data_IF_057300782474
#
_entry.id   IF_057300782474
#
_cell.length_a   1.000
_cell.length_b   1.000
_cell.length_c   1.000
_cell.angle_alpha   90.00
_cell.angle_beta   90.00
_cell.angle_gamma   90.00
#
_symmetry.space_group_name_H-M   'P 1'
#
loop_
_entity.id
_entity.type
_entity.pdbx_description
1 polymer ?
#
# COMPACT_ATOMS: atom_id res chain seq x y z
N UNK A 1 13.07 0.70 6.07
CA UNK A 1 11.69 -0.29 5.49
C UNK A 1 10.71 0.86 5.17
N UNK A 2 9.93 1.02 4.16
CA UNK A 2 8.44 1.91 4.18
C UNK A 2 7.64 0.30 3.55
N UNK A 3 6.82 0.80 4.68
CA UNK A 3 5.48 -0.56 4.29
C UNK A 3 4.49 0.55 3.38
N UNK A 4 4.05 -0.12 2.84
CA UNK A 4 3.06 0.48 1.96
C UNK A 4 1.63 0.06 2.68
N UNK A 5 1.15 -0.73 3.37
CA UNK A 5 0.12 -0.95 4.29
C UNK A 5 0.52 -2.18 5.17
N UNK A 6 -0.24 -2.31 6.17
CA UNK A 6 -0.48 -3.07 7.81
C UNK A 6 -0.53 -4.44 7.17
N UNK A 7 -1.12 -4.96 6.08
CA UNK A 7 -1.03 -6.39 5.82
C UNK A 7 -0.37 -7.58 6.30
N UNK A 8 -0.61 -8.34 6.94
CA UNK A 8 0.54 -9.15 7.58
C UNK A 8 1.61 -9.99 6.61
N UNK A 9 0.95 -9.79 5.26
CA UNK A 9 1.82 -10.67 4.22
C UNK A 9 2.97 -9.47 4.08
N UNK A 10 2.71 -7.79 4.13
CA UNK A 10 3.62 -6.97 3.76
C UNK A 10 4.71 -6.58 5.14
N UNK A 11 3.92 -6.65 6.19
CA UNK A 11 4.83 -6.07 7.43
C UNK A 11 5.62 -7.36 8.26
N UNK A 12 5.27 -8.64 8.01
CA UNK A 12 6.08 -9.55 8.69
C UNK A 12 7.25 -9.85 8.41
N UNK A 13 8.16 -9.85 7.10
CA UNK A 13 9.53 -9.46 7.07
C UNK A 13 10.14 -8.53 7.97
N UNK A 14 9.43 -7.46 8.25
CA UNK A 14 10.15 -6.60 9.05
C UNK A 14 11.04 -6.78 10.44
N UNK A 15 10.58 -7.97 10.97
CA UNK A 15 11.26 -8.74 12.11
C UNK A 15 13.20 -9.41 11.52
N UNK A 16 13.09 -9.63 10.40
CA UNK A 16 14.53 -9.67 10.03
C UNK A 16 15.42 -8.52 9.92
N UNK A 17 14.73 -7.38 9.91
CA UNK A 17 16.00 -6.46 10.25
C UNK A 17 15.78 -5.74 11.19
N UNK A 18 16.13 -6.04 12.35
CA UNK A 18 16.17 -5.66 13.65
C UNK A 18 16.78 -4.13 13.60
N UNK A 19 17.91 -3.78 12.65
CA UNK A 19 18.47 -2.46 12.95
C UNK A 19 17.57 -1.54 11.87
N UNK A 20 17.16 -1.73 11.19
CA UNK A 20 16.28 -0.88 10.17
C UNK A 20 14.93 0.05 10.82
N UNK A 21 14.97 1.07 10.25
CA UNK A 21 13.77 2.01 10.65
C UNK A 21 12.37 1.66 9.77
N UNK A 22 11.25 1.88 10.40
CA UNK A 22 10.53 1.17 10.02
C UNK A 22 9.10 2.21 9.75
N UNK A 23 9.30 2.44 8.71
CA UNK A 23 7.95 3.56 8.15
C UNK A 23 6.52 3.12 7.60
N UNK A 24 5.19 3.54 7.74
CA UNK A 24 4.81 3.28 7.34
C UNK A 24 3.40 4.20 7.87
N UNK A 25 1.74 4.45 6.83
CA UNK A 25 1.31 5.61 7.10
C UNK A 25 0.33 5.41 8.52
N UNK A 26 0.57 6.69 8.84
CA UNK A 26 -0.21 6.88 10.85
C UNK A 26 -1.30 6.17 10.79
N UNK A 27 -2.16 5.95 9.80
CA UNK A 27 -3.72 5.37 10.09
C UNK A 27 -2.99 3.81 10.49
N UNK A 28 -2.15 3.32 9.52
CA UNK A 28 -1.94 1.71 9.28
C UNK A 28 -0.79 1.57 10.49
N UNK A 29 -0.23 2.75 10.95
CA UNK A 29 1.09 2.19 12.04
C UNK A 29 0.00 1.74 13.40
N UNK A 30 -1.55 2.17 13.92
CA UNK A 30 -2.15 2.42 14.64
C UNK A 30 -2.29 0.74 14.58
N UNK A 31 -2.65 -0.15 13.80
CA UNK A 31 -3.38 -1.15 13.46
C UNK A 31 -1.85 -2.29 13.61
N UNK A 32 -0.58 -1.50 12.75
CA UNK A 32 0.48 -2.44 13.17
C UNK A 32 1.06 -2.54 14.71
N UNK A 33 0.72 -1.47 15.59
CA UNK A 33 0.81 -1.47 17.05
C UNK A 33 0.40 -2.31 17.85
N UNK A 34 -0.58 -2.10 17.46
CA UNK A 34 -2.18 -2.68 18.36
C UNK A 34 -1.63 -4.46 18.31
N UNK A 35 -1.60 -5.43 19.34
CA UNK A 35 -1.79 -6.93 19.09
C UNK A 35 -3.19 -6.90 18.60
N UNK A 36 -3.23 -8.28 17.66
CA UNK A 36 -4.29 -8.77 17.03
C UNK A 36 -5.62 -7.64 16.33
N UNK A 37 -5.16 -6.62 16.33
CA UNK A 37 -6.07 -5.41 15.57
C UNK A 37 -6.18 -6.53 13.95
N UNK A 38 -7.60 -6.13 13.47
CA UNK A 38 -8.29 -6.63 12.57
C UNK A 38 -7.86 -6.37 10.96
N UNK A 39 -7.56 -4.74 11.05
CA UNK A 39 -6.77 -4.08 10.39
C UNK A 39 -5.53 -4.86 9.40
N UNK A 40 -4.78 -5.37 10.54
CA UNK A 40 -4.10 -6.45 9.52
C UNK A 40 -4.07 -7.27 8.95
N UNK A 41 -5.63 -7.56 9.26
CA UNK A 41 -6.02 -9.36 8.37
C UNK A 41 -5.30 -10.61 8.66
N UNK A 42 -4.18 -10.04 9.77
CA UNK A 42 -3.66 -11.48 10.16
C UNK A 42 -4.48 -12.67 10.91
N UNK A 43 -5.03 -12.46 11.67
CA UNK A 43 -5.70 -13.54 12.67
C UNK A 43 -6.80 -13.87 11.33
N UNK A 44 -7.62 -13.35 10.34
CA UNK A 44 -8.42 -13.43 9.22
C UNK A 44 -7.52 -14.89 9.15
N UNK A 45 -6.60 -14.60 8.20
CA UNK A 45 -5.92 -16.11 7.67
C UNK A 45 -4.78 -16.66 8.76
N UNK A 46 -5.55 -17.03 9.66
CA UNK A 46 -4.31 -17.87 10.71
C UNK A 46 -3.23 -17.17 11.06
N UNK A 47 -2.84 -16.00 11.10
CA UNK A 47 -1.31 -15.76 11.20
C UNK A 47 -1.38 -14.74 12.35
N UNK A 48 -0.57 -14.37 12.97
CA UNK A 48 -0.20 -13.32 13.93
C UNK A 48 1.02 -12.33 13.49
N UNK A 49 0.87 -11.35 13.70
CA UNK A 49 1.96 -9.84 13.42
C UNK A 49 3.28 -9.99 14.76
N UNK A 50 4.64 -10.60 13.49
CA UNK A 50 5.59 -10.49 14.20
C UNK A 50 6.39 -9.63 14.79
N UNK A 51 6.00 -8.28 14.43
CA UNK A 51 6.74 -6.94 14.45
C UNK A 51 5.90 -5.46 14.29
N UNK A 52 5.90 -5.38 16.04
CA UNK A 52 4.69 -4.08 16.34
C UNK A 52 5.44 -2.90 16.19
N UNK A 53 7.08 -2.73 15.71
CA UNK A 53 8.00 -1.94 15.55
C UNK A 53 7.07 -0.53 14.78
N UNK A 54 7.02 0.52 15.09
CA UNK A 54 6.70 1.81 13.69
C UNK A 54 8.00 2.62 14.07
N UNK A 55 8.73 3.29 13.61
CA UNK A 55 9.64 4.47 13.91
C UNK A 55 9.38 5.86 13.26
N UNK A 56 8.37 5.73 12.41
CA UNK A 56 8.04 7.21 11.15
C UNK A 56 6.80 6.60 10.93
N UNK A 57 5.27 7.72 11.48
CA UNK A 57 4.78 7.76 10.45
C UNK A 57 4.79 8.57 9.82
N UNK A 58 3.78 7.99 8.43
CA UNK A 58 3.36 8.74 7.17
C UNK A 58 2.57 9.18 7.21
N UNK A 59 2.72 10.31 6.21
CA UNK A 59 1.13 10.98 5.60
C UNK A 59 1.74 11.35 4.04
N UNK A 60 0.13 11.82 3.48
CA UNK A 60 0.28 12.55 2.15
C UNK A 60 1.14 13.37 1.91
N UNK A 61 1.94 13.27 0.77
CA UNK A 61 2.88 14.44 0.06
C UNK A 61 4.41 14.14 1.01
N UNK A 62 4.66 13.41 2.60
CA UNK A 62 5.83 13.13 2.51
C UNK A 62 6.69 12.88 1.47
N UNK A 63 7.90 13.00 1.82
CA UNK A 63 9.28 12.63 1.05
C UNK A 63 9.96 11.23 1.70
N UNK A 64 10.30 10.22 1.04
CA UNK A 64 10.90 9.61 1.31
C UNK A 64 12.08 9.37 0.43
N UNK A 65 13.78 9.62 0.29
CA UNK A 65 14.41 10.08 -0.30
C UNK A 65 13.58 10.83 -2.09
N UNK A 66 13.72 9.99 -3.25
CA UNK A 66 12.99 10.93 -4.67
C UNK A 66 11.48 10.34 -4.45
N UNK A 67 10.88 9.96 -3.28
CA UNK A 67 9.63 9.37 -3.73
C UNK A 67 8.48 10.17 -3.06
N UNK A 68 7.36 10.59 -3.34
CA UNK A 68 6.30 11.15 -2.77
C UNK A 68 5.59 9.84 -2.30
N UNK A 69 5.03 10.17 -0.97
CA UNK A 69 4.32 9.51 -0.57
C UNK A 69 2.69 9.86 -0.72
N UNK A 70 1.72 8.83 -1.29
CA UNK A 70 0.38 8.98 -2.22
C UNK A 70 -0.03 8.47 -0.77
N UNK A 71 -1.28 8.68 -0.46
CA UNK A 71 -2.15 7.89 0.46
C UNK A 71 -3.46 7.64 -0.48
N UNK A 72 -3.57 6.16 -0.49
CA UNK A 72 -4.78 5.93 -1.41
C UNK A 72 -5.32 4.78 -0.58
N UNK A 73 -6.21 5.54 0.15
CA UNK A 73 -7.17 4.17 1.03
C UNK A 73 -7.91 3.48 -0.04
N UNK A 74 -8.22 2.47 0.78
CA UNK A 74 -9.40 1.32 0.16
C UNK A 74 -9.56 -0.02 0.43
N UNK A 75 -7.90 -0.65 -0.16
CA UNK A 75 -7.28 -1.74 0.05
C UNK A 75 -6.95 -2.01 1.86
N UNK A 76 -6.65 -1.15 2.40
CA UNK A 76 -6.37 -0.69 3.78
C UNK A 76 -6.45 0.45 3.82
N UNK A 77 -7.25 1.49 5.04
CA UNK A 77 -7.48 2.65 5.57
C UNK A 77 -6.23 3.41 5.63
N UNK A 78 -4.81 3.22 5.86
CA UNK A 78 -3.63 3.64 5.41
C UNK A 78 -2.91 3.11 4.68
N UNK A 79 -3.24 2.55 3.69
CA UNK A 79 -2.44 2.41 2.15
C UNK A 79 -1.91 3.29 1.57
N UNK A 80 -1.11 3.51 0.91
CA UNK A 80 -0.19 4.46 0.23
C UNK A 80 0.19 3.93 -0.84
N UNK A 81 0.67 4.52 -2.12
CA UNK A 81 1.57 4.12 -2.95
C UNK A 81 2.75 5.35 -3.56
N UNK A 82 4.37 4.97 -3.43
CA UNK A 82 5.17 5.98 -3.36
C UNK A 82 5.46 6.18 -5.08
N UNK A 83 6.05 7.86 -5.30
CA UNK A 83 6.04 7.89 -6.68
C UNK A 83 7.23 8.78 -6.77
N UNK A 84 7.80 8.31 -7.53
CA UNK A 84 9.31 9.45 -8.17
C UNK A 84 9.42 10.46 -8.92
N UNK A 85 8.05 10.73 -9.60
CA UNK A 85 7.40 10.83 -11.31
C UNK A 85 7.58 10.13 -12.07
N UNK A 86 8.31 9.08 -12.09
CA UNK A 86 8.18 7.79 -13.34
C UNK A 86 7.29 6.18 -12.93
N UNK A 87 8.05 6.30 -11.79
CA UNK A 87 8.04 4.82 -11.26
C UNK A 87 6.64 4.76 -10.21
N UNK A 88 5.81 3.81 -10.01
CA UNK A 88 4.88 3.91 -9.07
C UNK A 88 4.85 2.42 -8.00
N UNK A 89 5.66 2.68 -6.92
CA UNK A 89 5.65 1.19 -5.97
C UNK A 89 3.79 1.53 -5.19
N UNK A 90 2.58 0.69 -6.04
CA UNK A 90 1.85 0.88 -5.32
C UNK A 90 1.22 0.02 -4.43
N UNK A 91 1.84 -0.98 -3.52
CA UNK A 91 0.87 -1.69 -2.75
C UNK A 91 -0.15 -2.66 -3.47
N UNK A 92 -1.03 -2.60 -2.81
CA UNK A 92 -2.20 -3.44 -3.40
C UNK A 92 -3.24 -2.57 -3.77
N UNK A 93 -3.01 -1.21 -3.99
CA UNK A 93 -3.90 -0.43 -4.51
C UNK A 93 -3.96 -0.47 -5.71
N UNK A 94 -3.18 -0.85 -6.92
CA UNK A 94 -3.29 -1.24 -7.84
C UNK A 94 -2.11 -2.20 -8.57
N UNK A 95 -2.83 -3.29 -9.63
CA UNK A 95 -1.68 -4.08 -9.86
C UNK A 95 -1.31 -3.81 -11.96
N UNK A 96 -0.39 -4.64 -12.16
CA UNK A 96 -0.25 -4.85 -13.51
C UNK A 96 -1.01 -5.34 -13.89
N UNK A 97 -1.41 -4.54 -15.30
CA UNK A 97 -2.32 -5.47 -16.20
C UNK A 97 -3.70 -4.86 -15.82
N UNK A 98 -4.06 -4.09 -14.78
CA UNK A 98 -5.16 -3.73 -15.17
C UNK A 98 -6.17 -4.48 -13.53
N UNK A 99 -5.31 -5.10 -12.58
CA UNK A 99 -6.39 -5.45 -11.09
C UNK A 99 -6.25 -3.92 -10.23
N UNK A 100 -6.67 -4.26 -9.24
CA UNK A 100 -6.50 -3.96 -7.54
C UNK A 100 -7.11 -4.49 -6.48
N UNK A 101 -6.54 -4.19 -5.56
CA UNK A 101 -6.47 -4.86 -4.32
C UNK A 101 -7.52 -5.19 -3.48
N UNK A 102 -8.15 -6.30 -3.03
CA UNK A 102 -9.42 -6.57 -2.22
C UNK A 102 -9.85 -5.65 -1.51
N UNK A 103 -10.90 -5.23 -1.34
CA UNK A 103 -11.47 -4.48 -0.08
C UNK A 103 -12.97 -5.37 0.77
N UNK A 104 -13.10 -6.38 0.25
CA UNK A 104 -13.57 -7.18 1.32
C UNK A 104 -13.70 -7.70 2.49
N UNK A 105 -12.29 -7.42 2.62
CA UNK A 105 -11.75 -7.54 4.19
C UNK A 105 -11.26 -6.40 4.92
N UNK A 106 -12.24 -5.70 5.57
CA UNK A 106 -11.18 -4.49 6.21
C UNK A 106 -11.09 -2.95 5.13
N UNK A 107 -11.23 -3.42 4.16
CA UNK A 107 -11.52 -2.16 3.11
C UNK A 107 -12.29 -1.29 2.75
N UNK A 108 -12.63 -0.74 1.97
CA UNK A 108 -13.72 0.41 0.95
C UNK A 108 -13.51 0.46 -0.67
N UNK A 109 -14.24 -0.19 -1.26
CA UNK A 109 -14.66 0.02 -2.91
C UNK A 109 -14.23 1.40 -3.23
N UNK A 110 -15.59 2.42 -1.90
CA UNK A 110 -15.61 3.83 -2.95
C UNK A 110 -14.40 4.46 -2.47
N UNK A 111 -13.79 3.85 -1.91
CA UNK A 111 -12.37 4.93 -1.23
C UNK A 111 -10.93 4.44 -1.97
N UNK A 112 -11.41 3.33 -2.76
CA UNK A 112 -9.96 2.51 -3.59
C UNK A 112 -10.51 3.15 -5.04
N UNK A 113 -12.08 3.30 -5.50
CA UNK A 113 -12.16 3.77 -6.51
C UNK A 113 -11.22 5.64 -6.77
N UNK A 114 -11.52 6.00 -5.61
CA UNK A 114 -10.95 7.65 -5.61
C UNK A 114 -9.44 7.71 -5.77
N UNK A 115 -8.92 6.58 -4.80
CA UNK A 115 -7.44 6.31 -4.53
C UNK A 115 -7.17 6.20 -6.28
N UNK A 116 -8.00 4.86 -6.80
CA UNK A 116 -7.79 5.00 -8.39
C UNK A 116 -7.78 6.24 -9.02
N UNK A 117 -8.23 6.92 -8.79
CA UNK A 117 -8.98 8.03 -9.83
C UNK A 117 -8.03 9.24 -9.54
N UNK A 118 -7.43 9.52 -8.33
CA UNK A 118 -6.22 10.37 -7.83
C UNK A 118 -4.65 9.86 -8.84
N UNK A 119 -3.94 8.26 -8.79
CA UNK A 119 -3.40 8.02 -9.30
C UNK A 119 -3.65 8.05 -10.66
N UNK A 120 -4.80 7.99 -11.84
CA UNK A 120 -4.93 8.29 -13.16
C UNK A 120 -4.14 9.43 -13.27
N UNK A 121 -3.97 10.72 -12.64
CA UNK A 121 -3.52 12.16 -12.91
C UNK A 121 -1.88 12.05 -12.81
N UNK A 122 -1.38 10.94 -12.48
CA UNK A 122 0.09 10.72 -12.79
C UNK A 122 0.57 10.57 -14.16
N UNK A 123 1.65 10.29 -14.66
CA UNK A 123 2.20 10.07 -15.66
C UNK A 123 3.05 8.61 -14.99
N UNK A 124 2.22 7.60 -14.66
CA UNK A 124 3.08 6.23 -14.45
C UNK A 124 3.65 5.74 -15.40
N UNK A 125 5.39 5.65 -15.23
CA UNK A 125 5.71 4.38 -16.64
C UNK A 125 5.39 3.06 -16.09
N UNK A 126 6.06 2.53 -14.98
CA UNK A 126 5.94 1.51 -14.46
C UNK A 126 5.36 1.59 -13.21
N UNK A 127 4.42 0.81 -12.77
CA UNK A 127 3.91 0.01 -11.81
C UNK A 127 5.26 -0.92 -11.18
N UNK A 128 5.28 -0.90 -9.57
CA UNK A 128 5.65 -2.34 -8.75
C UNK A 128 4.82 -2.35 -7.64
N UNK A 129 4.03 -3.45 -8.35
CA UNK A 129 2.73 -3.98 -7.50
C UNK A 129 3.51 -4.54 -5.91
N UNK A 130 2.33 -4.78 -4.83
CA UNK A 130 2.82 -5.71 -3.94
C UNK A 130 2.31 -7.05 -4.74
N UNK A 131 1.81 -6.85 -5.17
CA UNK A 131 1.19 -8.84 -6.26
C UNK A 131 1.40 -8.78 -7.40
N UNK A 132 1.75 -9.95 -7.81
CA UNK A 132 1.66 -10.01 -9.69
C UNK A 132 3.12 -9.70 -9.71
N UNK A 133 3.29 -8.86 -11.21
CA UNK A 133 4.15 -8.63 -11.96
C UNK A 133 4.15 -7.75 -12.69
N UNK A 134 5.38 -6.65 -12.30
CA UNK A 134 6.14 -5.45 -12.26
C UNK A 134 5.35 -5.16 -14.21
N UNK A 135 4.92 -4.13 -14.19
CA UNK A 135 4.39 -3.38 -15.63
C UNK A 135 4.88 -1.61 -16.06
N UNK A 136 5.15 -1.92 -17.01
CA UNK A 136 5.87 -0.58 -17.65
C UNK A 136 5.03 -0.08 -18.51
N UNK A 137 3.73 -0.58 -18.55
CA UNK A 137 2.41 0.38 -19.38
C UNK A 137 1.70 0.92 -17.78
N UNK A 138 2.43 1.64 -17.13
CA UNK A 138 1.90 1.92 -15.61
C UNK A 138 0.58 3.05 -16.14
N UNK A 139 0.82 3.72 -16.93
CA UNK A 139 -0.59 4.72 -16.59
C UNK A 139 -1.83 3.59 -17.61
N UNK A 140 -1.71 2.74 -18.25
CA UNK A 140 -2.56 2.38 -18.71
C UNK A 140 -3.22 0.85 -18.03
N UNK A 141 -2.07 0.45 -17.43
CA UNK A 141 -2.77 -0.40 -15.89
C UNK A 141 -3.40 0.30 -15.14
N UNK A 142 -3.27 1.93 -15.03
CA UNK A 142 -3.79 2.17 -14.04
C UNK A 142 -5.55 2.81 -14.84
N UNK A 143 -5.52 2.89 -15.95
CA UNK A 143 -6.73 3.42 -17.09
C UNK A 143 -8.25 1.43 -16.40
N UNK A 144 -7.16 0.96 -17.15
CA UNK A 144 -7.74 -0.75 -16.89
C UNK A 144 -8.28 -0.85 -15.60
N UNK A 145 -7.25 -0.53 -14.59
CA UNK A 145 -7.60 -0.57 -12.73
C UNK A 145 -9.13 0.29 -13.13
N UNK A 146 -9.03 1.49 -12.79
CA UNK A 146 -10.65 2.26 -13.02
C UNK A 146 -11.31 2.02 -13.75
N UNK A 147 -11.43 1.08 -15.05
CA UNK A 147 -12.67 0.36 -15.43
C UNK A 147 -13.38 -0.24 -14.76
N UNK A 148 -12.70 -1.33 -13.89
CA UNK A 148 -13.78 -2.18 -12.77
C UNK A 148 -14.44 -1.64 -11.87
N UNK A 149 -14.73 0.04 -11.73
CA UNK A 149 -15.33 0.53 -11.06
C UNK A 149 -16.64 0.75 -12.12
#
# INVERSE_FOLDING_TARGET
IVNTHCHFDHVNGNCFFPNAKIAIHKIDAIALMEDDNPDTVASHFGHEIKCHKVDIELEEGDKIKDFEVIHTPGHSKGAICLWDGENLISGDTVFGHGGVGRTDIGGSFSDLKKSVEKLKKLDVKTIYPGHGMIDNNGKKSIEMSYSLF
#
